data_IF_419620600822
#
_entry.id   IF_419620600822
#
_cell.length_a   1.000
_cell.length_b   1.000
_cell.length_c   1.000
_cell.angle_alpha   90.00
_cell.angle_beta   90.00
_cell.angle_gamma   90.00
#
_symmetry.space_group_name_H-M   'P 1'
#
loop_
_entity.id
_entity.type
_entity.pdbx_description
1 polymer ?
#
# COMPACT_ATOMS: atom_id res chain seq x y z
N UNK A 1 -24.59 -4.09 -5.18
CA UNK A 1 -23.61 -4.28 -5.34
C UNK A 1 -22.61 -4.65 -4.17
N UNK A 2 -22.14 -6.27 -4.04
CA UNK A 2 -21.73 -6.49 -2.79
C UNK A 2 -20.37 -5.74 -2.09
N UNK A 3 -20.03 -5.55 -0.77
CA UNK A 3 -19.58 -4.63 -0.28
C UNK A 3 -17.43 -5.39 -0.41
N UNK A 4 -17.72 -6.83 -0.61
CA UNK A 4 -16.53 -7.11 -0.54
C UNK A 4 -15.58 -6.36 -2.28
N UNK A 5 -16.72 -6.74 -3.58
CA UNK A 5 -16.13 -6.44 -4.94
C UNK A 5 -15.19 -4.65 -4.68
N UNK A 6 -16.55 -4.08 -4.24
CA UNK A 6 -16.13 -2.43 -3.60
C UNK A 6 -14.72 -2.41 -3.73
N UNK A 7 -14.06 -3.39 -1.96
CA UNK A 7 -12.74 -3.15 -1.31
C UNK A 7 -11.83 -3.76 -2.11
N UNK A 8 -11.75 -4.93 -3.12
CA UNK A 8 -10.99 -5.78 -3.90
C UNK A 8 -11.17 -4.26 -5.03
N UNK A 9 -11.63 -3.76 -5.40
CA UNK A 9 -11.38 -2.86 -6.37
C UNK A 9 -10.16 -1.40 -6.09
N UNK A 10 -10.36 -0.87 -4.89
CA UNK A 10 -10.02 0.14 -4.03
C UNK A 10 -8.67 -0.43 -3.72
N UNK A 11 -8.87 -1.54 -3.33
CA UNK A 11 -6.95 -2.39 -3.11
C UNK A 11 -6.40 -2.55 -4.33
N UNK A 12 -6.91 -2.74 -5.19
CA UNK A 12 -6.59 -3.39 -6.97
C UNK A 12 -5.67 -2.03 -7.51
N UNK A 13 -7.02 -0.84 -6.99
CA UNK A 13 -6.54 0.26 -7.47
C UNK A 13 -5.14 1.26 -6.97
N UNK A 14 -5.24 0.95 -5.51
CA UNK A 14 -4.24 1.83 -4.67
C UNK A 14 -3.08 0.69 -4.79
N UNK A 15 -2.97 -0.38 -5.47
CA UNK A 15 -1.54 -1.18 -5.74
C UNK A 15 -1.01 -0.60 -6.80
N UNK A 16 -1.77 -0.51 -7.82
CA UNK A 16 -1.32 0.08 -8.91
C UNK A 16 -0.49 1.72 -8.83
N UNK A 17 -1.34 2.44 -8.13
CA UNK A 17 -1.79 3.62 -7.85
C UNK A 17 0.05 4.08 -6.84
N UNK A 18 0.13 2.91 -6.08
CA UNK A 18 1.21 3.04 -5.14
C UNK A 18 2.35 2.35 -5.83
N UNK A 19 2.90 1.77 -6.44
CA UNK A 19 3.96 1.17 -7.35
C UNK A 19 4.40 2.11 -8.08
N UNK A 20 3.17 2.75 -8.96
CA UNK A 20 3.63 4.01 -9.90
C UNK A 20 4.30 4.67 -9.08
N UNK A 21 3.97 5.53 -8.28
CA UNK A 21 4.29 6.56 -7.31
C UNK A 21 5.50 6.19 -6.67
N UNK A 22 5.44 5.54 -5.87
CA UNK A 22 6.79 5.06 -5.74
C UNK A 22 8.54 4.72 -6.56
N UNK A 23 8.31 3.37 -7.38
CA UNK A 23 8.91 3.76 -8.18
C UNK A 23 9.54 4.96 -9.15
N UNK A 24 8.51 5.78 -9.75
CA UNK A 24 8.48 7.48 -9.67
C UNK A 24 9.45 8.06 -8.82
N UNK A 25 9.33 7.86 -7.71
CA UNK A 25 10.16 8.46 -6.34
C UNK A 25 11.48 8.24 -6.11
N UNK A 26 11.73 6.61 -5.92
CA UNK A 26 12.93 5.81 -5.18
C UNK A 26 13.36 5.26 -6.68
N UNK A 27 13.04 5.06 -7.91
CA UNK A 27 13.59 4.66 -9.40
C UNK A 27 13.13 2.94 -9.45
N UNK A 28 13.24 2.34 -10.83
CA UNK A 28 12.80 1.21 -11.24
C UNK A 28 13.84 -0.07 -10.70
N UNK A 29 15.20 0.47 -10.38
CA UNK A 29 16.25 -0.42 -9.67
C UNK A 29 15.73 -1.39 -8.31
N UNK A 30 14.31 -0.17 -7.33
CA UNK A 30 14.30 -0.80 -6.58
C UNK A 30 12.46 -1.26 -6.18
N UNK A 31 12.06 -1.45 -8.29
CA UNK A 31 10.84 -2.34 -8.10
C UNK A 31 10.30 -3.48 -7.15
N UNK A 32 11.58 -4.39 -6.88
CA UNK A 32 10.91 -5.62 -6.38
C UNK A 32 10.62 -5.27 -4.74
N UNK A 33 11.53 -4.13 -3.86
CA UNK A 33 11.44 -3.68 -2.61
C UNK A 33 9.96 -2.71 -2.60
N UNK A 34 10.06 -2.13 -3.70
CA UNK A 34 8.46 -0.82 -3.68
C UNK A 34 6.84 -2.27 -3.89
N UNK A 35 6.93 -3.24 -4.76
CA UNK A 35 5.84 -3.80 -4.54
C UNK A 35 5.91 -4.73 -3.45
N UNK A 36 7.15 -5.62 -2.76
CA UNK A 36 6.94 -6.04 -1.16
C UNK A 36 6.28 -5.04 -0.15
N UNK A 37 7.13 -3.30 -0.50
CA UNK A 37 6.49 -2.81 0.89
C UNK A 37 4.72 -2.48 0.38
N UNK A 38 4.45 -2.19 -0.83
CA UNK A 38 2.86 -2.29 -1.19
C UNK A 38 2.29 -3.30 -0.66
N UNK A 39 2.66 -4.10 -0.75
CA UNK A 39 1.86 -5.67 -0.69
C UNK A 39 1.80 -5.33 1.07
N UNK A 40 2.73 -5.41 2.00
CA UNK A 40 2.99 -5.53 3.10
C UNK A 40 2.13 -4.41 3.35
N UNK A 41 1.67 -3.20 3.29
CA UNK A 41 0.79 -1.84 3.39
C UNK A 41 -0.31 -2.16 3.57
N UNK A 42 -0.91 -2.85 1.88
CA UNK A 42 -1.83 -3.33 1.74
C UNK A 42 -2.94 -4.55 2.92
N UNK A 43 -1.40 -5.19 3.05
CA UNK A 43 -2.13 -6.33 4.15
C UNK A 43 -2.31 -5.87 5.36
N UNK A 44 -1.62 -5.10 5.98
CA UNK A 44 -1.67 -4.10 6.97
C UNK A 44 -3.25 -3.72 7.17
N UNK A 45 -3.40 -3.07 6.40
CA UNK A 45 -4.69 -2.62 5.91
C UNK A 45 -5.38 -3.37 5.95
N UNK A 46 -5.67 -4.74 5.58
CA UNK A 46 -6.76 -5.66 5.54
C UNK A 46 -6.96 -6.57 7.08
N UNK A 47 -5.85 -5.96 7.82
CA UNK A 47 -5.51 -6.82 9.34
C UNK A 47 -6.10 -6.24 10.09
N UNK A 48 -6.00 -4.75 9.98
CA UNK A 48 -5.79 -3.97 11.30
C UNK A 48 -7.50 -3.03 10.87
N UNK A 49 -7.60 -2.54 9.70
CA UNK A 49 -8.60 -1.95 9.49
C UNK A 49 -10.08 -2.21 9.99
N UNK A 50 -10.36 -3.53 9.87
CA UNK A 50 -11.69 -4.28 10.33
C UNK A 50 -11.37 -4.21 12.11
N UNK A 51 -10.49 -3.51 12.79
CA UNK A 51 -10.67 -3.78 14.28
C UNK A 51 -10.47 -2.09 14.34
N UNK A 52 -10.14 -1.50 13.66
CA UNK A 52 -9.96 0.11 14.17
C UNK A 52 -10.23 0.61 13.68
N UNK A 53 -11.26 0.46 12.81
CA UNK A 53 -12.03 1.30 11.66
C UNK A 53 -11.01 1.77 10.40
N UNK A 54 -11.52 2.23 9.22
CA UNK A 54 -10.79 2.78 7.86
C UNK A 54 -10.74 4.33 8.49
N UNK A 55 -9.23 4.56 8.13
CA UNK A 55 -8.55 5.82 8.41
C UNK A 55 -9.55 6.92 7.36
N UNK A 56 -9.60 7.74 7.79
CA UNK A 56 -10.17 9.39 7.08
C UNK A 56 -9.53 9.22 5.51
N UNK A 57 -8.28 9.24 5.79
CA UNK A 57 -7.67 9.62 4.34
C UNK A 57 -6.96 8.14 3.73
N UNK A 58 -7.78 7.24 3.72
CA UNK A 58 -6.97 5.77 3.10
C UNK A 58 -5.72 5.85 2.43
N UNK A 59 -6.00 5.96 1.37
CA UNK A 59 -4.39 6.27 0.51
C UNK A 59 -3.60 6.85 0.91
N UNK A 60 -3.96 7.94 1.61
CA UNK A 60 -2.68 8.48 2.73
C UNK A 60 -2.19 7.94 3.34
N UNK A 61 -2.47 7.00 4.04
CA UNK A 61 -2.53 6.02 5.74
C UNK A 61 -1.56 4.74 4.59
N UNK A 62 -2.02 3.97 3.50
CA UNK A 62 -1.18 3.57 2.32
C UNK A 62 0.54 3.40 2.18
N UNK A 63 0.01 4.85 1.74
CA UNK A 63 1.52 5.22 1.19
C UNK A 63 2.48 5.51 1.94
N UNK A 64 1.63 6.43 3.58
CA UNK A 64 3.06 6.67 4.73
C UNK A 64 3.74 4.60 4.76
N UNK A 65 2.60 3.83 5.03
CA UNK A 65 2.72 2.31 5.35
C UNK A 65 3.85 2.22 4.17
N UNK A 66 3.21 1.99 3.17
CA UNK A 66 4.64 1.20 2.10
C UNK A 66 5.66 2.29 2.11
N UNK A 67 5.60 3.46 2.11
CA UNK A 67 6.40 4.70 2.30
C UNK A 67 7.63 3.61 3.45
N UNK A 68 7.43 3.57 4.56
CA UNK A 68 7.89 2.91 6.05
C UNK A 68 8.51 1.86 5.99
N UNK A 69 7.65 1.18 4.96
CA UNK A 69 8.16 -0.23 4.33
C UNK A 69 9.48 -0.42 4.17
N UNK A 70 8.75 0.24 2.68
CA UNK A 70 10.84 0.74 1.92
C UNK A 70 11.42 0.73 2.05
N UNK A 71 11.58 2.03 3.35
CA UNK A 71 12.74 2.82 3.78
C UNK A 71 13.48 1.61 4.94
N UNK A 72 12.49 1.05 5.69
CA UNK A 72 12.76 -0.20 6.44
C UNK A 72 13.75 -1.35 5.57
N UNK A 73 12.99 -1.65 4.36
CA UNK A 73 13.90 -2.40 3.80
C UNK A 73 15.54 -2.26 3.36
N UNK A 74 15.64 -0.78 3.06
CA UNK A 74 16.20 -0.29 2.10
C UNK A 74 17.42 -0.12 2.96
N UNK A 75 17.28 -0.04 4.34
CA UNK A 75 18.09 -0.03 5.49
C UNK A 75 19.07 -1.02 5.45
N UNK A 76 18.55 -1.93 5.61
CA UNK A 76 18.90 -3.37 5.59
C UNK A 76 19.97 -3.70 4.52
#
# INVERSE_FOLDING_TARGET
MSTPALVEHFFRHEYGKLVATLTRRFGVVHLSDIEDAVQSALMSALTHWPATGVPDKPSAWLFRAAQNQLLSALRT
#
